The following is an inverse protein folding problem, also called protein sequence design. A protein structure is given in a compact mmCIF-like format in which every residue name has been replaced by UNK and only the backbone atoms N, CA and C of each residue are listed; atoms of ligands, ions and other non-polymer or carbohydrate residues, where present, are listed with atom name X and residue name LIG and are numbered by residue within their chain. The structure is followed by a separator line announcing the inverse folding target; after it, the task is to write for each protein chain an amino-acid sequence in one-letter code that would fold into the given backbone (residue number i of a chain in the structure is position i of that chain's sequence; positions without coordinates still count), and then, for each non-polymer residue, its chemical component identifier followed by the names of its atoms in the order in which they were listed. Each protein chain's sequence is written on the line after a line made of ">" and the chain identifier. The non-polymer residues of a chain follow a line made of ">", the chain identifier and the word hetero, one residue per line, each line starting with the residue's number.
data_IF_063792001596
#
_entry.id   IF_063792001596
#
_cell.length_a   1.000
_cell.length_b   1.000
_cell.length_c   1.000
_cell.angle_alpha   90.00
_cell.angle_beta   90.00
_cell.angle_gamma   90.00
#
_symmetry.space_group_name_H-M   'P 1'
#
loop_
_entity.id
_entity.type
_entity.pdbx_description
1 polymer ?
#
# COMPACT_ATOMS: atom_id res chain seq x y z
N UNK A 1 -16.94 9.08 27.82
CA UNK A 1 -16.08 10.22 27.13
C UNK A 1 -14.56 10.48 28.20
N UNK A 2 -14.88 9.47 29.32
CA UNK A 2 -13.63 9.92 30.41
C UNK A 2 -11.74 9.30 29.69
N UNK A 3 -12.26 8.54 28.81
CA UNK A 3 -11.24 7.58 28.13
C UNK A 3 -10.18 7.90 27.57
N UNK A 4 -10.69 8.52 26.31
CA UNK A 4 -9.42 9.42 25.30
C UNK A 4 -9.32 10.37 25.17
N UNK A 5 -9.64 11.41 26.33
CA UNK A 5 -8.79 12.05 26.44
C UNK A 5 -7.94 12.12 27.50
N UNK A 6 -7.92 11.05 28.33
CA UNK A 6 -6.30 10.72 28.97
C UNK A 6 -5.34 10.04 28.30
N UNK A 7 -5.57 9.38 26.87
CA UNK A 7 -5.14 8.60 25.94
C UNK A 7 -4.22 9.81 25.20
N UNK A 8 -5.09 10.56 25.18
CA UNK A 8 -4.38 12.12 24.53
C UNK A 8 -3.87 13.08 25.43
N UNK A 9 -3.87 13.10 26.61
CA UNK A 9 -3.34 13.63 27.58
C UNK A 9 -1.31 13.13 27.65
N UNK A 10 -1.81 11.71 27.81
CA UNK A 10 -0.82 10.83 27.78
C UNK A 10 0.33 11.38 26.19
N UNK A 11 0.00 10.83 25.36
CA UNK A 11 0.84 11.15 24.43
C UNK A 11 1.09 12.60 24.59
N UNK A 12 0.35 13.46 24.82
CA UNK A 12 1.56 14.95 25.11
C UNK A 12 2.14 15.30 25.92
N UNK A 13 2.01 13.91 27.12
CA UNK A 13 2.68 13.89 28.20
C UNK A 13 4.38 13.69 27.83
N UNK A 14 4.21 12.54 26.92
CA UNK A 14 5.45 12.03 26.46
C UNK A 14 6.08 12.77 25.97
N UNK A 15 5.71 13.51 25.13
CA UNK A 15 6.29 14.41 24.28
C UNK A 15 7.11 15.38 24.82
N UNK A 16 6.01 15.94 25.76
CA UNK A 16 6.36 17.36 27.08
C UNK A 16 7.32 16.68 27.78
N UNK A 17 7.50 15.56 28.12
CA UNK A 17 8.62 14.88 29.43
C UNK A 17 9.94 14.61 28.63
N UNK A 18 10.19 14.73 27.79
CA UNK A 18 11.87 15.25 27.10
C UNK A 18 12.14 16.60 27.12
N UNK A 19 11.19 17.33 27.48
CA UNK A 19 12.09 18.43 27.42
C UNK A 19 12.20 19.13 28.82
N UNK A 20 11.78 18.16 29.89
CA UNK A 20 11.79 18.61 31.28
C UNK A 20 12.76 17.58 32.19
N UNK A 21 13.95 17.25 31.83
CA UNK A 21 14.86 16.92 32.74
C UNK A 21 16.09 17.61 32.90
N UNK A 22 16.23 19.06 33.30
CA UNK A 22 17.54 19.52 33.68
C UNK A 22 17.06 20.75 34.70
N UNK A 23 17.83 20.01 35.88
CA UNK A 23 18.27 21.23 36.54
C UNK A 23 18.38 20.60 38.28
N UNK A 24 20.00 19.82 38.17
CA UNK A 24 21.06 20.06 39.29
C UNK A 24 21.51 18.49 39.73
N UNK A 25 22.62 18.98 39.10
CA UNK A 25 24.12 17.98 39.86
C UNK A 25 25.25 19.13 39.31
N UNK A 26 25.57 20.18 40.28
CA UNK A 26 26.99 20.50 39.82
C UNK A 26 28.18 19.08 39.81
N UNK A 27 28.77 19.07 38.90
CA UNK A 27 29.75 17.76 38.78
C UNK A 27 30.36 17.65 37.63
N UNK A 28 31.91 18.16 37.49
CA UNK A 28 32.50 17.88 35.90
C UNK A 28 31.74 18.19 34.73
N UNK A 29 32.22 19.31 33.76
CA UNK A 29 31.76 19.63 32.49
C UNK A 29 32.18 18.70 31.72
N UNK A 30 31.81 17.42 31.48
CA UNK A 30 32.10 16.74 30.06
C UNK A 30 30.86 17.27 29.10
N UNK A 31 31.63 17.64 27.63
CA UNK A 31 30.76 18.48 27.01
C UNK A 31 30.31 17.94 26.52
N UNK A 32 29.18 17.31 26.98
CA UNK A 32 27.59 16.60 26.05
C UNK A 32 27.74 17.19 24.95
N UNK A 33 28.40 16.38 24.18
CA UNK A 33 27.68 16.52 22.71
C UNK A 33 25.94 16.55 22.17
N UNK A 34 25.20 17.87 21.84
CA UNK A 34 24.26 17.45 22.27
C UNK A 34 23.91 16.91 20.89
N UNK A 35 22.27 15.98 21.18
CA UNK A 35 22.56 15.67 19.18
C UNK A 35 21.13 16.50 18.71
N UNK A 36 21.14 16.81 17.50
CA UNK A 36 20.07 17.63 16.94
C UNK A 36 18.95 16.94 16.34
N UNK A 37 18.29 18.20 16.44
CA UNK A 37 16.45 18.15 15.87
C UNK A 37 16.10 19.12 14.67
N UNK A 38 15.92 18.40 13.81
CA UNK A 38 16.18 19.23 12.33
C UNK A 38 13.97 18.83 12.21
N UNK A 39 14.09 19.62 11.26
CA UNK A 39 12.45 19.70 10.47
C UNK A 39 12.88 19.69 8.94
N UNK A 40 12.78 19.09 8.21
CA UNK A 40 13.27 19.19 6.78
C UNK A 40 12.67 18.13 6.06
N UNK A 41 13.09 17.99 5.32
CA UNK A 41 11.66 17.66 3.66
C UNK A 41 12.16 15.62 4.55
N UNK A 42 12.57 14.98 5.04
CA UNK A 42 12.31 14.26 5.66
C UNK A 42 11.64 13.77 6.69
N UNK A 43 10.43 15.18 7.09
CA UNK A 43 9.85 15.44 8.39
C UNK A 43 10.38 15.68 9.66
N UNK A 44 10.53 15.60 10.55
CA UNK A 44 10.92 15.37 12.08
C UNK A 44 11.63 14.79 11.98
N UNK A 45 13.53 14.76 12.27
CA UNK A 45 14.87 13.99 12.56
C UNK A 45 15.50 14.48 13.95
N UNK A 46 15.47 13.40 14.70
CA UNK A 46 16.47 13.12 15.58
C UNK A 46 17.45 12.74 15.37
N UNK A 47 18.69 13.26 15.91
CA UNK A 47 20.28 12.25 15.60
C UNK A 47 21.18 12.93 16.85
N UNK A 48 21.43 11.62 17.08
CA UNK A 48 22.60 11.36 18.21
C UNK A 48 23.53 12.13 17.57
N UNK A 49 24.39 12.73 18.90
CA UNK A 49 25.46 13.80 18.10
C UNK A 49 26.66 12.59 18.25
N UNK A 50 26.78 11.44 18.30
CA UNK A 50 27.94 10.05 18.03
C UNK A 50 27.27 9.71 16.64
N UNK A 51 26.07 10.12 15.74
CA UNK A 51 25.32 9.12 14.99
C UNK A 51 25.20 8.34 14.88
N UNK A 52 24.99 7.80 15.76
CA UNK A 52 24.97 5.83 16.03
C UNK A 52 23.17 5.82 16.22
N UNK A 53 22.61 6.72 16.17
CA UNK A 53 20.82 6.68 16.59
C UNK A 53 20.45 8.12 16.07
N UNK A 54 19.35 7.46 15.14
CA UNK A 54 18.30 8.62 13.87
C UNK A 54 17.02 8.22 13.82
N UNK A 55 16.55 8.77 14.62
CA UNK A 55 14.97 8.70 14.33
C UNK A 55 14.35 9.42 13.40
N UNK A 56 13.64 9.27 12.32
CA UNK A 56 13.00 10.10 11.60
C UNK A 56 11.17 10.17 12.08
N UNK A 57 10.20 11.30 12.30
CA UNK A 57 9.23 10.98 12.28
C UNK A 57 8.15 12.06 11.14
N UNK A 58 7.37 10.88 10.65
CA UNK A 58 6.51 11.82 9.54
C UNK A 58 4.81 11.32 9.65
N UNK A 59 4.05 12.61 9.66
CA UNK A 59 3.28 12.45 9.44
C UNK A 59 2.31 12.85 8.41
N UNK A 60 0.62 12.07 7.95
CA UNK A 60 0.00 12.56 6.80
C UNK A 60 -1.52 12.15 6.90
N UNK A 61 -1.56 13.07 6.58
CA UNK A 61 -3.13 13.33 6.32
C UNK A 61 -3.77 12.77 4.86
N UNK A 62 -4.82 12.49 4.63
CA UNK A 62 -5.40 12.46 2.90
C UNK A 62 -6.57 12.38 3.04
N UNK A 63 -7.71 13.31 2.39
CA UNK A 63 -8.81 13.83 3.00
C UNK A 63 -9.88 13.54 1.44
N UNK A 64 -11.02 12.88 1.35
CA UNK A 64 -12.02 12.87 0.25
C UNK A 64 -13.73 13.49 0.27
N UNK A 65 -13.54 14.60 -0.94
CA UNK A 65 -15.09 14.42 -0.91
C UNK A 65 -15.28 13.68 -2.57
N UNK A 66 -16.21 12.28 -2.30
CA UNK A 66 -16.36 11.67 -3.62
C UNK A 66 -17.65 11.47 -3.67
N UNK A 67 -18.43 12.34 -4.98
CA UNK A 67 -19.64 11.75 -5.49
C UNK A 67 -20.17 10.66 -6.47
N UNK A 68 -21.12 10.05 -6.68
CA UNK A 68 -20.96 8.36 -7.30
C UNK A 68 -22.60 8.70 -7.38
N UNK A 69 -22.92 8.35 -8.86
CA UNK A 69 -24.00 8.15 -8.87
C UNK A 69 -24.15 6.60 -9.71
N UNK A 70 -25.18 5.66 -9.93
CA UNK A 70 -24.82 4.21 -10.34
C UNK A 70 -27.00 4.00 -10.47
N UNK A 71 -26.61 3.01 -11.27
CA UNK A 71 -27.49 2.42 -12.04
C UNK A 71 -27.76 1.34 -12.05
N UNK A 72 -28.31 0.64 -11.71
CA UNK A 72 -28.25 -1.26 -11.50
C UNK A 72 -29.48 -1.60 -13.28
N UNK A 73 -29.81 -0.56 -13.75
CA UNK A 73 -30.59 -1.20 -14.90
C UNK A 73 -30.00 -0.65 -16.00
N UNK A 74 -29.28 -1.47 -16.90
CA UNK A 74 -28.16 -0.68 -17.81
C UNK A 74 -28.58 0.17 -18.92
N UNK A 75 -30.01 -0.36 -19.80
CA UNK A 75 -30.57 0.54 -20.27
C UNK A 75 -31.35 1.38 -20.08
N UNK A 76 -31.04 2.18 -18.42
CA UNK A 76 -31.57 3.54 -18.06
C UNK A 76 -30.23 4.50 -18.42
N UNK A 77 -30.48 5.69 -18.43
CA UNK A 77 -29.68 6.73 -18.58
C UNK A 77 -29.29 7.18 -17.08
N UNK A 78 -27.60 7.20 -16.71
CA UNK A 78 -27.37 7.31 -15.43
C UNK A 78 -27.94 8.77 -15.16
N UNK A 79 -28.67 8.97 -13.91
CA UNK A 79 -29.15 10.04 -13.04
C UNK A 79 -28.06 10.61 -12.60
N UNK A 80 -27.84 11.91 -12.87
CA UNK A 80 -26.75 12.63 -11.56
C UNK A 80 -27.20 13.20 -10.93
N UNK A 81 -28.19 13.03 -10.75
CA UNK A 81 -29.23 13.97 -9.86
C UNK A 81 -29.33 12.95 -8.17
N UNK A 82 -29.32 11.62 -8.76
CA UNK A 82 -29.69 10.43 -7.76
C UNK A 82 -28.14 10.11 -6.99
N UNK A 83 -27.23 10.79 -7.32
CA UNK A 83 -26.13 10.34 -7.08
C UNK A 83 -25.68 10.44 -5.13
N UNK A 84 -24.89 9.89 -4.75
CA UNK A 84 -24.52 9.69 -2.93
C UNK A 84 -23.28 11.08 -2.56
N UNK A 85 -23.35 11.54 -2.08
CA UNK A 85 -21.90 12.38 -1.45
C UNK A 85 -21.28 11.48 -0.41
N UNK A 86 -19.79 11.24 -0.30
CA UNK A 86 -19.25 10.62 0.39
C UNK A 86 -17.84 11.67 1.23
N UNK A 87 -17.90 11.99 2.72
CA UNK A 87 -16.86 12.37 2.61
C UNK A 87 -15.83 11.89 3.98
N UNK A 88 -14.37 11.99 3.72
CA UNK A 88 -14.02 10.32 4.26
C UNK A 88 -12.35 10.92 4.48
N UNK A 89 -11.71 10.93 5.86
CA UNK A 89 -10.51 11.17 6.15
C UNK A 89 -9.76 9.37 5.67
N UNK A 90 -9.09 9.39 4.29
CA UNK A 90 -9.01 8.11 4.08
C UNK A 90 -7.83 7.57 3.89
N UNK A 91 -6.91 8.80 5.03
CA UNK A 91 -5.81 7.88 5.71
C UNK A 91 -5.27 9.38 6.92
N UNK A 92 -4.46 8.77 7.51
CA UNK A 92 -4.44 9.67 8.80
C UNK A 92 -3.23 8.77 9.08
N UNK A 93 -1.91 8.85 9.73
CA UNK A 93 -0.65 8.03 9.44
C UNK A 93 0.34 8.89 10.31
N UNK A 94 0.78 8.63 11.23
CA UNK A 94 2.14 8.42 12.28
C UNK A 94 2.80 7.53 11.25
N UNK A 95 4.42 7.36 11.15
CA UNK A 95 5.48 6.84 10.67
C UNK A 95 6.56 7.40 11.47
N UNK A 96 7.30 6.12 11.96
CA UNK A 96 8.59 6.04 12.60
C UNK A 96 9.38 5.63 12.12
N UNK A 97 10.94 6.12 11.60
CA UNK A 97 11.70 4.94 10.89
C UNK A 97 13.31 5.13 11.23
N UNK A 98 14.67 4.52 11.01
CA UNK A 98 15.96 5.45 11.59
C UNK A 98 16.49 4.44 11.44
N UNK A 99 17.76 4.50 12.53
CA UNK A 99 18.80 3.27 13.03
C UNK A 99 18.62 3.38 14.42
N UNK A 100 18.89 2.78 14.83
CA UNK A 100 19.31 2.86 16.52
C UNK A 100 20.41 1.41 16.85
N UNK A 101 21.50 2.74 17.88
CA UNK A 101 22.86 2.31 18.09
C UNK A 101 23.49 1.50 17.17
N UNK A 102 23.28 1.18 15.98
CA UNK A 102 24.33 0.98 14.74
C UNK A 102 23.33 1.26 13.81
N UNK A 103 24.15 2.03 12.66
CA UNK A 103 23.82 2.30 11.45
C UNK A 103 23.02 1.12 10.96
N UNK A 104 23.59 0.07 10.68
CA UNK A 104 23.08 -1.31 10.39
C UNK A 104 22.00 -1.56 10.91
N UNK A 105 21.45 -1.63 12.16
CA UNK A 105 20.36 -1.39 12.70
C UNK A 105 19.17 -0.85 12.60
N UNK A 106 18.41 -0.98 11.39
CA UNK A 106 17.45 0.03 11.22
C UNK A 106 15.93 -0.73 11.60
N UNK A 107 14.69 0.40 11.34
CA UNK A 107 13.76 0.22 11.78
C UNK A 107 12.41 1.15 10.97
N UNK A 108 11.36 0.51 10.99
CA UNK A 108 9.90 0.91 10.53
C UNK A 108 9.16 0.84 11.28
N UNK A 109 8.13 1.87 11.67
CA UNK A 109 6.76 1.80 12.67
C UNK A 109 5.84 2.81 11.86
N UNK A 110 4.79 2.18 11.58
CA UNK A 110 3.63 2.82 10.38
C UNK A 110 2.26 2.91 11.44
N UNK A 111 1.73 4.07 11.83
CA UNK A 111 0.45 3.33 13.11
C UNK A 111 -0.52 4.63 12.26
N UNK A 112 -1.85 3.90 12.01
CA UNK A 112 -2.91 4.72 10.98
C UNK A 112 -3.86 4.95 12.01
N UNK A 113 -5.11 5.85 11.91
CA UNK A 113 -5.91 5.97 12.85
C UNK A 113 -7.11 6.27 11.89
N UNK A 114 -7.08 6.25 10.41
CA UNK A 114 -8.35 6.35 9.89
C UNK A 114 -9.27 4.70 9.82
N UNK A 115 -10.49 4.95 9.80
CA UNK A 115 -11.56 3.81 9.61
C UNK A 115 -11.30 3.07 8.48
N UNK A 116 -10.57 3.18 7.36
CA UNK A 116 -10.75 2.53 6.20
C UNK A 116 -9.27 1.92 6.46
N UNK A 117 -8.51 2.43 7.01
CA UNK A 117 -7.17 1.01 7.25
C UNK A 117 -6.76 0.60 9.12
N UNK A 118 -8.58 0.14 9.36
CA UNK A 118 -8.68 -0.48 10.53
C UNK A 118 -9.19 -1.67 10.01
N UNK A 119 -8.85 -2.73 11.13
CA UNK A 119 -9.12 -4.24 10.42
C UNK A 119 -10.51 -3.72 11.82
N UNK A 120 -11.67 -3.93 11.84
CA UNK A 120 -12.88 -3.82 13.02
C UNK A 120 -13.46 -5.22 12.80
N UNK A 121 -13.69 -6.51 11.83
CA UNK A 121 -14.31 -7.77 12.11
C UNK A 121 -13.79 -8.82 12.77
N UNK A 122 -12.29 -8.83 12.82
CA UNK A 122 -11.62 -9.76 13.70
C UNK A 122 -11.21 -9.76 14.99
N UNK A 123 -11.40 -8.49 15.40
CA UNK A 123 -11.00 -7.90 16.81
C UNK A 123 -11.77 -6.74 17.53
N UNK A 124 -11.59 -7.01 18.67
CA UNK A 124 -12.87 -5.70 19.60
C UNK A 124 -12.09 -4.69 19.55
N UNK A 125 -10.75 -4.81 18.98
CA UNK A 125 -9.47 -3.31 19.09
C UNK A 125 -9.28 -2.70 18.02
N UNK A 126 -9.29 -1.61 17.90
CA UNK A 126 -8.42 -1.09 16.76
C UNK A 126 -7.44 -1.19 16.46
N UNK A 127 -7.13 -2.00 15.40
CA UNK A 127 -5.59 -2.70 14.95
C UNK A 127 -5.17 -1.46 14.13
N UNK A 128 -4.41 -0.44 15.14
CA UNK A 128 -3.63 0.34 14.61
C UNK A 128 -2.11 0.47 13.85
N UNK A 129 -1.39 -0.82 14.06
CA UNK A 129 -0.23 -1.16 13.50
C UNK A 129 -0.33 -1.57 12.17
N UNK A 130 0.30 -0.82 11.38
CA UNK A 130 0.54 -1.18 9.57
C UNK A 130 1.80 -1.75 9.93
N UNK A 131 2.82 -1.55 10.10
CA UNK A 131 3.92 -1.87 9.86
C UNK A 131 4.74 -1.91 11.60
N UNK A 132 5.57 -2.90 11.34
CA UNK A 132 6.35 -2.85 12.71
C UNK A 132 7.48 -4.08 12.59
N UNK A 133 8.51 -3.27 11.81
CA UNK A 133 9.50 -4.04 11.28
C UNK A 133 11.17 -3.95 11.54
N UNK A 134 12.17 -4.86 11.75
CA UNK A 134 13.54 -4.80 11.96
C UNK A 134 14.01 -5.16 11.15
N UNK A 135 15.33 -4.54 10.45
CA UNK A 135 15.88 -4.53 9.80
C UNK A 135 17.38 -4.82 10.30
N UNK A 136 18.41 -5.46 9.71
CA UNK A 136 19.45 -5.41 9.29
C UNK A 136 20.33 -5.55 8.20
N UNK A 137 21.19 -4.49 8.15
CA UNK A 137 21.80 -4.84 6.83
C UNK A 137 22.91 -4.86 6.56
N UNK A 138 23.31 -5.87 6.23
CA UNK A 138 24.57 -6.54 5.75
C UNK A 138 25.62 -6.07 5.66
N UNK A 139 24.98 -5.65 4.28
CA UNK A 139 25.80 -4.16 2.97
C UNK A 139 25.49 -3.18 2.79
N UNK A 140 25.66 -2.69 1.70
CA UNK A 140 24.83 -1.33 1.03
C UNK A 140 23.61 -2.74 0.02
N UNK A 141 23.98 -3.36 -0.13
CA UNK A 141 22.75 -4.65 -0.85
C UNK A 141 22.18 -5.24 -0.53
N UNK A 142 22.69 -5.82 0.77
CA UNK A 142 21.92 -6.55 1.01
C UNK A 142 21.51 -6.47 2.32
N UNK A 143 19.94 -6.29 2.97
CA UNK A 143 19.36 -6.46 3.79
C UNK A 143 18.49 -7.59 4.58
N UNK A 144 18.34 -7.94 5.38
CA UNK A 144 17.43 -9.04 6.15
C UNK A 144 16.47 -8.28 7.29
N UNK A 145 15.30 -8.20 7.32
CA UNK A 145 14.48 -7.89 8.17
C UNK A 145 13.37 -9.38 8.95
N UNK A 146 12.91 -8.52 10.10
CA UNK A 146 11.87 -9.39 11.15
C UNK A 146 10.84 -8.72 11.20
N UNK A 147 9.59 -8.89 11.22
CA UNK A 147 8.21 -7.97 11.82
C UNK A 147 7.15 -8.26 11.07
N UNK A 148 6.21 -7.43 10.62
CA UNK A 148 5.05 -6.94 10.10
C UNK A 148 6.04 -6.04 9.39
N UNK A 149 5.39 -6.12 7.55
CA UNK A 149 5.57 -4.85 6.82
C UNK A 149 4.68 -5.78 5.70
N UNK A 150 4.91 -4.65 4.10
CA UNK A 150 4.46 -5.10 3.18
C UNK A 150 5.23 -6.36 2.28
N UNK A 151 4.04 -7.04 2.29
CA UNK A 151 4.76 -8.42 1.22
C UNK A 151 5.27 -7.59 -0.31
N UNK A 152 6.78 -8.35 -0.49
CA UNK A 152 7.49 -7.82 -1.83
C UNK A 152 6.59 -8.55 -3.33
N UNK A 153 5.64 -8.32 -2.91
CA UNK A 153 4.25 -8.89 -4.45
C UNK A 153 3.93 -7.27 -5.34
N UNK A 154 3.04 -7.09 -5.58
CA UNK A 154 2.92 -6.45 -6.43
C UNK A 154 2.73 -4.88 -6.49
N UNK A 155 3.58 -4.34 -7.35
CA UNK A 155 4.64 -2.98 -7.50
C UNK A 155 3.71 -2.06 -6.90
N UNK A 156 2.19 -1.97 -7.13
CA UNK A 156 0.76 -0.47 -7.09
C UNK A 156 1.37 -1.00 -5.46
N UNK A 157 1.16 -2.31 -4.54
CA UNK A 157 0.82 -2.20 -3.24
C UNK A 157 1.99 -1.96 -2.45
N UNK A 158 3.28 -2.46 -2.96
CA UNK A 158 4.32 -1.79 -2.44
C UNK A 158 4.77 -0.33 -2.28
N UNK A 159 4.81 0.52 -3.59
CA UNK A 159 4.37 1.80 -4.02
C UNK A 159 3.87 2.29 -2.63
N UNK A 160 4.39 3.32 -2.04
CA UNK A 160 3.53 4.20 -0.91
C UNK A 160 2.04 4.59 -1.12
N UNK A 161 1.24 4.24 -0.30
CA UNK A 161 0.04 5.53 -1.35
C UNK A 161 0.19 6.86 -1.08
N UNK A 162 1.27 6.89 -0.29
CA UNK A 162 1.83 8.87 -0.54
C UNK A 162 1.99 9.31 -1.45
N UNK A 163 2.68 8.14 -2.16
CA UNK A 163 3.36 8.71 -3.55
C UNK A 163 2.49 8.22 -4.83
N UNK A 164 1.47 7.58 -4.44
CA UNK A 164 0.12 7.18 -5.85
C UNK A 164 0.04 8.97 -6.41
N UNK A 165 0.04 8.78 -7.96
CA UNK A 165 -0.48 9.95 -8.75
C UNK A 165 -2.07 10.30 -8.47
N UNK A 166 -3.00 8.97 -8.88
CA UNK A 166 -4.03 9.25 -8.40
C UNK A 166 -4.75 8.69 -7.10
N UNK A 167 -5.86 9.46 -6.69
CA UNK A 167 -6.01 9.06 -5.19
C UNK A 167 -5.81 8.13 -4.52
N UNK A 168 -6.49 6.69 -5.04
CA UNK A 168 -6.29 5.49 -4.57
C UNK A 168 -5.75 4.11 -6.12
N UNK A 169 -5.32 3.31 -5.25
CA UNK A 169 -4.91 2.09 -6.20
C UNK A 169 -6.24 1.57 -6.81
N UNK A 170 -5.88 1.21 -7.75
CA UNK A 170 -6.56 0.09 -8.84
C UNK A 170 -7.47 -1.15 -8.16
N UNK A 171 -8.37 -1.30 -8.99
CA UNK A 171 -9.58 -2.75 -8.63
C UNK A 171 -8.23 -3.55 -8.69
N UNK A 172 -7.37 -3.99 -9.42
CA UNK A 172 -6.91 -5.08 -9.49
C UNK A 172 -5.82 -4.63 -8.71
N UNK A 173 -4.90 -3.54 -7.61
CA UNK A 173 -4.59 -3.67 -6.90
C UNK A 173 -5.43 -4.12 -5.25
N UNK A 174 -6.94 -3.87 -5.61
CA UNK A 174 -7.90 -4.55 -4.57
C UNK A 174 -8.36 -5.50 -4.45
N UNK A 175 -8.30 -6.55 -5.85
CA UNK A 175 -8.60 -7.87 -5.69
C UNK A 175 -7.62 -8.93 -5.43
N UNK A 176 -5.90 -8.18 -5.86
CA UNK A 176 -5.21 -9.35 -5.96
C UNK A 176 -3.75 -9.11 -5.24
N UNK A 177 -3.66 -7.54 -4.27
CA UNK A 177 -3.28 -7.54 -3.42
C UNK A 177 -2.26 -8.51 -2.38
N UNK A 178 -1.18 -8.24 -2.16
CA UNK A 178 -0.98 -9.34 -0.68
C UNK A 178 -0.78 -8.61 0.42
N UNK A 179 -0.96 -7.40 0.53
CA UNK A 179 -1.21 -6.12 1.61
C UNK A 179 0.07 -6.93 2.88
N UNK A 180 0.05 -7.19 3.86
CA UNK A 180 0.73 -7.12 4.78
C UNK A 180 0.95 -8.28 5.33
N UNK A 181 2.03 -8.73 6.15
CA UNK A 181 2.15 -9.93 6.84
C UNK A 181 3.33 -9.85 7.62
N UNK A 182 3.65 -11.22 8.63
CA UNK A 182 4.41 -10.76 9.74
C UNK A 182 5.57 -12.37 9.37
N UNK A 183 6.30 -12.20 9.30
CA UNK A 183 7.65 -12.99 8.55
C UNK A 183 8.99 -12.32 8.72
N UNK A 184 9.69 -13.13 7.83
CA UNK A 184 11.36 -13.09 7.66
C UNK A 184 10.92 -12.33 5.69
N UNK A 185 11.91 -11.12 5.56
CA UNK A 185 12.50 -10.43 4.39
C UNK A 185 13.51 -10.33 4.11
N UNK A 186 13.83 -10.71 3.23
CA UNK A 186 15.24 -10.72 2.15
C UNK A 186 15.19 -9.04 1.24
N UNK A 187 16.09 -8.52 1.07
CA UNK A 187 16.45 -7.73 0.12
C UNK A 187 17.70 -7.68 -0.41
N UNK A 188 18.21 -8.16 -1.90
CA UNK A 188 19.36 -8.09 -2.27
C UNK A 188 19.34 -7.59 -3.65
N UNK A 189 20.62 -6.57 -4.24
CA UNK A 189 20.65 -6.07 -5.43
C UNK A 189 22.12 -6.67 -5.66
N UNK A 190 22.33 -7.70 -6.26
CA UNK A 190 23.67 -8.41 -6.77
C UNK A 190 24.42 -7.46 -7.66
N UNK A 191 23.28 -6.75 -9.08
CA UNK A 191 23.67 -6.09 -9.93
C UNK A 191 23.80 -4.53 -9.62
N UNK A 192 24.69 -3.75 -9.62
CA UNK A 192 24.52 -2.03 -9.66
C UNK A 192 25.36 -1.77 -10.55
N UNK A 193 24.73 -0.32 -11.13
CA UNK A 193 25.81 0.37 -12.58
C UNK A 193 25.14 0.68 -13.07
N UNK A 194 25.12 0.59 -14.56
CA UNK A 194 24.48 0.96 -15.80
C UNK A 194 22.64 -0.20 -16.03
N UNK A 195 22.95 -0.90 -15.24
CA UNK A 195 21.94 -2.25 -14.97
C UNK A 195 21.90 -2.43 -13.45
N UNK A 196 20.38 -2.42 -13.15
CA UNK A 196 20.15 -2.98 -11.63
C UNK A 196 19.64 -4.24 -11.68
N UNK A 197 19.48 -4.89 -11.20
CA UNK A 197 18.83 -6.26 -10.67
C UNK A 197 18.53 -5.92 -9.30
N UNK A 198 17.11 -6.11 -8.81
CA UNK A 198 16.86 -6.28 -7.67
C UNK A 198 16.09 -8.07 -7.08
N UNK A 199 16.92 -8.33 -5.92
CA UNK A 199 15.86 -9.85 -5.88
C UNK A 199 15.01 -9.18 -3.97
N UNK A 200 13.76 -9.99 -4.26
CA UNK A 200 13.56 -9.76 -2.57
C UNK A 200 12.74 -10.99 -2.38
N UNK A 201 12.81 -11.50 -1.29
CA UNK A 201 12.31 -12.38 -0.68
C UNK A 201 11.41 -12.48 0.53
N UNK A 202 10.35 -13.20 1.12
CA UNK A 202 9.71 -13.14 2.00
C UNK A 202 9.19 -14.65 2.28
N UNK A 203 9.03 -15.25 3.86
CA UNK A 203 8.30 -16.01 4.61
C UNK A 203 7.83 -15.75 5.40
N UNK A 204 6.30 -15.86 5.59
CA UNK A 204 5.26 -15.32 6.47
C UNK A 204 4.30 -16.13 7.08
N UNK A 205 3.55 -15.92 8.21
CA UNK A 205 2.61 -16.48 7.84
C UNK A 205 1.57 -16.79 7.03
N UNK A 206 1.15 -16.23 6.21
CA UNK A 206 0.06 -16.45 4.98
C UNK A 206 -1.07 -16.08 5.96
N UNK A 207 -1.27 -15.39 6.96
CA UNK A 207 -2.73 -14.67 8.00
C UNK A 207 -3.32 -13.95 7.54
N UNK A 208 -2.03 -12.82 7.16
CA UNK A 208 -1.82 -11.34 7.02
C UNK A 208 -2.00 -9.96 8.33
N UNK A 209 -1.81 -9.69 8.88
CA UNK A 209 -1.62 -8.67 9.35
C UNK A 209 -2.06 -8.40 11.20
N UNK A 210 -1.16 -8.23 12.17
CA UNK A 210 -1.98 -8.63 13.22
C UNK A 210 -2.70 -9.64 13.98
N UNK A 211 -2.39 -10.58 13.32
CA UNK A 211 -2.86 -12.13 13.41
C UNK A 211 -2.29 -12.48 15.03
N UNK A 212 -2.62 -13.24 15.79
CA UNK A 212 -2.30 -13.59 17.32
C UNK A 212 -1.58 -14.98 17.07
N UNK A 213 -1.73 -15.75 15.77
CA UNK A 213 -1.14 -17.08 15.77
C UNK A 213 -1.53 -17.24 13.87
N UNK A 214 -0.41 -18.54 14.05
CA UNK A 214 -0.33 -19.44 12.83
C UNK A 214 -1.38 -20.45 13.00
N UNK A 215 -2.73 -20.40 12.05
CA UNK A 215 -4.13 -21.00 12.36
C UNK A 215 -3.69 -22.09 11.60
N UNK A 216 -3.29 -23.11 12.35
CA UNK A 216 -2.86 -24.76 12.03
C UNK A 216 -2.17 -25.11 11.15
N UNK A 217 -0.74 -24.28 10.80
CA UNK A 217 0.57 -24.95 9.89
C UNK A 217 0.26 -24.04 8.82
N UNK A 218 1.29 -23.87 8.08
CA UNK A 218 1.99 -23.77 6.41
C UNK A 218 2.18 -22.23 6.16
N UNK A 219 2.95 -21.76 6.00
CA UNK A 219 3.29 -20.47 5.82
C UNK A 219 2.89 -20.12 4.17
N UNK A 220 3.30 -18.64 4.48
CA UNK A 220 3.33 -18.37 2.88
C UNK A 220 4.61 -17.48 2.01
N UNK A 221 5.41 -17.78 0.88
CA UNK A 221 6.24 -17.70 0.46
C UNK A 221 5.92 -16.59 -0.43
N UNK A 222 7.14 -15.62 -0.61
CA UNK A 222 7.01 -14.23 -2.05
C UNK A 222 8.31 -14.21 -2.28
N UNK A 223 8.49 -14.16 -3.53
CA UNK A 223 9.61 -14.00 -4.32
C UNK A 223 9.58 -12.94 -5.51
N UNK A 224 10.49 -11.75 -5.63
CA UNK A 224 10.25 -10.69 -6.75
C UNK A 224 11.63 -10.82 -7.37
N UNK A 225 11.70 -10.71 -8.78
CA UNK A 225 12.69 -10.27 -9.59
C UNK A 225 12.71 -8.80 -9.85
N UNK A 226 13.07 -7.52 -10.16
CA UNK A 226 13.16 -6.43 -11.02
C UNK A 226 14.18 -6.44 -11.62
N UNK A 227 14.46 -5.83 -12.59
CA UNK A 227 15.59 -5.18 -13.34
C UNK A 227 15.09 -3.86 -13.91
N UNK A 228 16.37 -3.16 -13.79
CA UNK A 228 16.30 -1.81 -14.31
C UNK A 228 17.11 -1.76 -15.33
N UNK A 229 17.07 -1.95 -16.62
CA UNK A 229 17.96 -1.55 -17.83
C UNK A 229 18.99 -0.35 -18.06
N UNK A 230 17.92 0.75 -17.59
CA UNK A 230 18.84 1.50 -17.96
C UNK A 230 19.34 2.55 -16.78
N UNK A 231 19.11 1.57 -15.52
CA UNK A 231 20.29 2.39 -13.92
C UNK A 231 19.14 2.79 -13.37
N UNK A 232 19.59 3.36 -12.21
CA UNK A 232 18.73 3.97 -11.25
C UNK A 232 17.96 4.92 -11.60
N UNK A 233 16.75 4.81 -11.14
CA UNK A 233 15.70 6.26 -11.66
C UNK A 233 16.53 7.49 -10.26
N UNK A 234 15.95 8.57 -10.69
CA UNK A 234 16.20 9.89 -9.90
C UNK A 234 15.17 9.26 -8.45
N UNK A 235 16.03 9.71 -7.38
CA UNK A 235 15.48 9.89 -6.10
C UNK A 235 14.88 8.48 -6.00
N UNK A 236 15.40 7.10 -6.39
CA UNK A 236 14.62 6.23 -5.98
C UNK A 236 13.10 6.22 -6.63
N UNK A 237 13.19 6.65 -7.91
CA UNK A 237 11.39 7.07 -8.49
C UNK A 237 10.67 5.74 -9.07
N UNK A 238 11.58 4.59 -9.04
CA UNK A 238 11.14 3.40 -9.64
C UNK A 238 9.78 3.05 -8.49
N UNK A 239 9.65 3.55 -7.16
CA UNK A 239 8.57 3.00 -6.04
C UNK A 239 7.97 4.55 -6.02
N UNK A 240 7.70 5.53 -6.96
CA UNK A 240 6.55 6.51 -6.72
C UNK A 240 6.25 6.34 -8.23
N UNK A 241 4.73 6.57 -8.50
CA UNK A 241 3.81 6.75 -9.37
C UNK A 241 3.98 8.05 -10.05
N UNK A 242 3.97 8.62 -11.43
CA UNK A 242 4.17 9.75 -12.18
C UNK A 242 6.07 9.95 -12.12
N UNK A 243 6.11 10.77 -13.31
CA UNK A 243 7.31 10.95 -13.44
C UNK A 243 8.15 12.78 -13.06
N UNK A 244 7.52 13.00 -11.57
CA UNK A 244 7.96 14.35 -10.67
C UNK A 244 9.17 14.75 -10.53
N UNK A 245 10.32 13.62 -10.65
CA UNK A 245 11.81 14.05 -10.85
C UNK A 245 12.06 14.52 -12.33
N UNK A 246 11.07 14.21 -13.60
CA UNK A 246 11.32 14.57 -14.48
C UNK A 246 12.95 13.78 -15.22
N UNK A 247 12.62 12.49 -15.50
CA UNK A 247 13.72 11.94 -15.91
C UNK A 247 14.52 11.85 -16.96
N UNK A 248 15.78 12.91 -17.20
CA UNK A 248 16.24 13.39 -18.30
C UNK A 248 16.54 12.26 -19.41
N UNK A 249 17.38 11.29 -19.24
CA UNK A 249 16.41 9.98 -20.09
C UNK A 249 15.17 8.64 -19.60
N UNK A 250 15.28 8.20 -20.71
CA UNK A 250 14.25 7.08 -20.31
C UNK A 250 14.47 6.05 -19.14
N UNK A 251 13.78 5.57 -18.35
CA UNK A 251 14.06 4.84 -17.57
C UNK A 251 12.66 3.52 -17.10
N UNK A 252 13.11 2.93 -17.12
CA UNK A 252 12.42 1.66 -17.14
C UNK A 252 12.56 0.38 -16.06
N UNK A 253 11.77 0.03 -15.42
CA UNK A 253 11.75 -0.70 -14.07
C UNK A 253 10.76 -1.60 -14.84
N UNK A 254 10.86 -3.47 -14.44
CA UNK A 254 10.32 -4.49 -15.22
C UNK A 254 10.87 -5.25 -13.81
N UNK A 255 9.43 -5.86 -13.03
CA UNK A 255 9.18 -6.76 -12.12
C UNK A 255 7.95 -8.15 -12.53
N UNK A 256 8.52 -9.23 -11.91
CA UNK A 256 7.98 -10.32 -11.46
C UNK A 256 7.89 -11.02 -10.15
N UNK A 257 6.65 -11.02 -10.00
CA UNK A 257 6.72 -12.07 -8.81
C UNK A 257 5.74 -12.81 -8.42
N UNK A 258 6.28 -13.84 -7.71
CA UNK A 258 5.28 -14.72 -7.53
C UNK A 258 5.45 -15.14 -5.84
N UNK A 259 3.99 -15.70 -4.76
CA UNK A 259 3.41 -15.93 -4.24
C UNK A 259 2.64 -17.25 -3.73
N UNK A 260 3.47 -17.66 -3.09
CA UNK A 260 2.05 -19.18 -2.50
C UNK A 260 2.02 -19.48 -0.81
N UNK A 261 1.14 -19.31 -0.78
CA UNK A 261 0.48 -19.41 0.52
C UNK A 261 -0.51 -20.77 0.73
N UNK A 262 0.07 -22.04 1.92
CA UNK A 262 0.08 -22.65 1.90
C UNK A 262 -1.58 -22.75 2.41
N UNK A 263 -1.89 -21.77 3.27
CA UNK A 263 -3.03 -21.94 3.88
C UNK A 263 -3.45 -20.27 4.34
N UNK A 264 -4.18 -19.93 3.19
CA UNK A 264 -4.55 -19.10 3.18
C UNK A 264 -5.89 -19.07 4.08
N UNK A 265 -6.52 -18.47 5.05
CA UNK A 265 -7.74 -17.92 5.53
C UNK A 265 -8.94 -16.99 4.80
N UNK A 266 -7.98 -16.37 4.55
CA UNK A 266 -9.55 -14.85 4.03
C UNK A 266 -9.15 -15.23 2.50
N UNK A 267 -10.95 -14.26 1.89
CA UNK A 267 -11.31 -14.53 0.85
C UNK A 267 -10.19 -14.15 -0.29
N UNK A 268 -9.32 -13.00 -0.06
CA UNK A 268 -8.31 -12.05 -0.78
C UNK A 268 -6.80 -12.22 -0.28
N UNK A 269 -6.48 -13.52 -0.28
CA UNK A 269 -4.60 -13.29 0.31
C UNK A 269 -4.81 -13.31 2.08
N UNK A 270 -3.89 -11.99 2.15
CA UNK A 270 -4.00 -11.52 3.63
C UNK A 270 -5.51 -10.93 3.96
N UNK A 271 -5.96 -10.42 3.20
CA UNK A 271 -7.33 -9.56 3.38
C UNK A 271 -8.73 -10.31 2.96
N UNK A 272 -10.11 -9.73 3.12
CA UNK A 272 -11.10 -10.25 2.96
C UNK A 272 -11.65 -10.69 3.93
N UNK A 273 -12.72 -11.33 3.89
CA UNK A 273 -13.82 -12.03 4.99
C UNK A 273 -12.93 -13.30 4.85
N UNK A 274 -13.01 -13.90 6.08
CA UNK A 274 -12.44 -15.18 7.04
C UNK A 274 -13.40 -16.53 5.52
N UNK A 275 -12.25 -17.67 5.66
CA UNK A 275 -12.97 -18.66 4.90
C UNK A 275 -13.24 -19.80 5.74
N UNK A 276 -14.45 -20.51 5.02
CA UNK A 276 -14.87 -21.50 6.50
C UNK A 276 -13.90 -22.89 6.43
N UNK A 277 -12.99 -22.56 5.81
CA UNK A 277 -11.68 -23.84 5.64
C UNK A 277 -10.66 -23.38 4.71
N UNK A 278 -9.19 -23.77 5.14
CA UNK A 278 -8.26 -23.41 4.52
C UNK A 278 -8.19 -23.57 3.02
N UNK A 279 -7.49 -22.92 2.18
CA UNK A 279 -7.38 -23.18 0.75
C UNK A 279 -5.46 -22.89 0.59
N UNK A 280 -4.88 -23.52 -0.10
CA UNK A 280 -3.72 -23.35 -0.96
C UNK A 280 -4.08 -22.19 -2.49
N UNK A 281 -3.25 -21.17 -2.35
CA UNK A 281 -3.58 -20.25 -3.28
C UNK A 281 -1.72 -20.13 -4.06
N UNK A 282 -1.91 -20.13 -5.43
CA UNK A 282 -0.98 -19.00 -5.92
C UNK A 282 -0.73 -17.81 -6.93
N UNK A 283 -0.02 -16.39 -6.72
CA UNK A 283 -0.55 -15.32 -7.28
C UNK A 283 0.75 -14.99 -7.68
N UNK A 284 0.69 -14.79 -9.08
CA UNK A 284 1.92 -14.33 -10.07
C UNK A 284 1.21 -12.77 -10.30
N UNK A 285 2.37 -11.80 -10.58
CA UNK A 285 2.47 -10.39 -10.48
C UNK A 285 3.45 -10.20 -11.74
N UNK A 286 3.17 -9.50 -12.93
CA UNK A 286 4.40 -9.06 -13.86
C UNK A 286 4.15 -7.47 -13.64
N UNK A 287 5.09 -6.42 -13.66
CA UNK A 287 4.48 -4.88 -13.55
C UNK A 287 5.58 -4.49 -14.85
N UNK A 288 5.62 -3.31 -15.26
CA UNK A 288 6.46 -1.90 -15.77
C UNK A 288 6.41 -0.78 -15.54
N UNK A 289 7.21 -0.18 -15.06
CA UNK A 289 7.10 1.31 -15.19
C UNK A 289 8.19 2.09 -15.97
N UNK A 290 7.38 2.91 -16.60
CA UNK A 290 8.92 3.90 -17.95
C UNK A 290 8.56 5.02 -17.52
N UNK A 291 9.37 6.25 -17.22
CA UNK A 291 9.13 7.25 -16.75
C UNK A 291 10.63 8.20 -17.83
N UNK A 292 9.92 9.22 -18.33
CA UNK A 292 10.97 10.22 -19.14
C UNK A 292 10.18 11.61 -19.46
N UNK A 293 11.02 12.54 -19.12
CA UNK A 293 11.17 14.11 -19.07
C UNK A 293 8.95 13.99 -18.65
N UNK A 294 8.73 13.87 -17.43
CA UNK A 294 7.63 13.96 -16.74
C UNK A 294 6.24 13.15 -17.22
N UNK A 295 6.75 12.35 -18.45
CA UNK A 295 5.48 11.23 -19.13
C UNK A 295 6.14 9.83 -18.09
N UNK A 296 5.20 9.06 -17.63
CA UNK A 296 5.08 7.82 -16.57
C UNK A 296 4.10 7.02 -17.45
N UNK A 297 4.40 6.05 -17.68
CA UNK A 297 3.62 4.43 -17.71
C UNK A 297 3.87 3.68 -17.31
N UNK A 298 2.47 3.22 -16.26
CA UNK A 298 2.74 1.96 -15.55
C UNK A 298 2.22 0.99 -15.80
N UNK A 299 2.54 -0.25 -15.74
CA UNK A 299 1.09 -1.63 -15.93
C UNK A 299 1.55 -2.28 -15.12
N UNK A 300 0.58 -3.48 -14.29
CA UNK A 300 0.44 -4.22 -13.56
C UNK A 300 -0.32 -5.20 -14.37
N UNK A 301 0.32 -6.35 -14.49
CA UNK A 301 -0.90 -7.92 -14.29
C UNK A 301 -0.89 -8.71 -12.84
N UNK A 302 -2.02 -9.23 -12.21
CA UNK A 302 -1.86 -10.49 -11.58
C UNK A 302 -2.85 -11.51 -11.93
N UNK A 303 -2.52 -12.51 -11.47
CA UNK A 303 -3.50 -13.91 -11.39
C UNK A 303 -3.06 -14.55 -10.13
N UNK A 304 -4.36 -14.84 -9.61
CA UNK A 304 -4.42 -15.74 -8.42
C UNK A 304 -5.15 -17.06 -8.85
N UNK A 305 -4.55 -18.25 -8.48
CA UNK A 305 -5.14 -19.62 -8.61
C UNK A 305 -5.09 -20.50 -7.18
N UNK A 306 -6.34 -21.16 -7.22
CA UNK A 306 -6.46 -22.25 -6.03
C UNK A 306 -7.17 -23.38 -6.65
N UNK A 307 -6.96 -24.80 -6.67
CA UNK A 307 -7.26 -25.76 -7.17
C UNK A 307 -9.07 -26.06 -6.41
N UNK A 308 -9.23 -25.47 -5.32
CA UNK A 308 -10.56 -25.53 -4.57
C UNK A 308 -11.11 -24.28 -4.07
N UNK A 309 -11.24 -22.96 -4.77
CA UNK A 309 -11.35 -22.15 -4.35
C UNK A 309 -12.51 -21.94 -2.73
N UNK A 310 -13.55 -22.89 -3.52
CA UNK A 310 -15.15 -22.60 -2.32
C UNK A 310 -14.42 -23.27 -1.25
N UNK A 311 -15.01 -22.67 -0.42
CA UNK A 311 -15.55 -23.43 1.00
C UNK A 311 -16.72 -23.06 1.45
N UNK A 312 -17.22 -24.09 2.87
CA UNK A 312 -18.37 -23.97 3.20
C UNK A 312 -18.91 -24.09 4.34
N UNK A 313 -19.66 -23.02 5.11
CA UNK A 313 -19.89 -22.92 6.49
C UNK A 313 -20.47 -24.66 6.77
N UNK A 314 -20.91 -25.36 6.38
CA UNK A 314 -21.70 -26.59 6.82
C UNK A 314 -22.37 -27.39 5.37
N UNK A 315 -22.73 -28.44 5.23
CA UNK A 315 -23.41 -29.47 4.79
C UNK A 315 -24.60 -28.69 3.58
N UNK A 316 -25.19 -28.17 3.98
CA UNK A 316 -26.11 -27.31 3.17
C UNK A 316 -25.77 -26.66 2.54
N UNK A 317 -24.13 -26.15 2.03
CA UNK A 317 -24.08 -25.65 1.29
C UNK A 317 -24.59 -23.91 1.27
N UNK A 318 -25.42 -23.52 1.95
CA UNK A 318 -26.01 -22.17 1.75
C UNK A 318 -24.87 -20.33 2.02
N UNK A 319 -24.11 -21.54 2.85
CA UNK A 319 -23.42 -20.07 3.26
C UNK A 319 -21.79 -20.41 2.94
N UNK A 320 -21.27 -19.51 2.03
CA UNK A 320 -20.38 -20.03 1.28
C UNK A 320 -19.11 -18.71 1.49
N UNK A 321 -17.73 -18.74 1.25
CA UNK A 321 -17.11 -18.29 1.10
C UNK A 321 -15.94 -18.76 -0.10
N UNK A 322 -15.00 -18.43 -0.50
CA UNK A 322 -14.27 -18.35 -1.67
C UNK A 322 -13.08 -17.74 -1.85
N UNK A 323 -12.04 -18.31 -2.36
CA UNK A 323 -10.70 -18.39 -2.86
C UNK A 323 -10.72 -16.21 -3.83
N UNK A 324 -10.76 -15.57 -3.31
CA UNK A 324 -11.12 -14.51 -5.38
C UNK A 324 -10.11 -15.12 -6.14
N UNK A 325 -9.98 -16.10 -6.96
CA UNK A 325 -9.46 -16.27 -8.00
C UNK A 325 -9.84 -15.95 -9.71
N UNK A 326 -8.44 -15.97 -10.21
CA UNK A 326 -8.77 -14.81 -11.76
C UNK A 326 -7.52 -13.91 -11.79
N UNK A 327 -7.59 -12.95 -13.00
CA UNK A 327 -7.17 -12.07 -13.61
C UNK A 327 -7.07 -10.82 -13.44
N UNK A 328 -6.24 -10.17 -13.16
CA UNK A 328 -6.57 -8.47 -13.53
C UNK A 328 -5.24 -8.02 -13.94
N UNK A 329 -5.63 -6.95 -15.33
CA UNK A 329 -4.55 -5.52 -15.55
C UNK A 329 -5.36 -4.83 -15.77
N UNK A 330 -3.98 -3.34 -15.22
CA UNK A 330 -3.81 -2.02 -15.67
C UNK A 330 -2.86 -1.38 -16.36
N UNK A 331 -3.41 -0.71 -16.66
CA UNK A 331 -2.33 0.66 -17.24
C UNK A 331 -2.77 1.79 -16.92
N UNK A 332 -1.69 2.85 -16.05
CA UNK A 332 -1.95 3.67 -16.25
C UNK A 332 -0.73 5.12 -16.94
N UNK A 333 -1.30 5.32 -17.30
CA UNK A 333 -0.30 7.09 -17.90
C UNK A 333 -0.84 8.41 -17.72
N UNK A 334 0.61 8.77 -17.55
CA UNK A 334 0.75 10.74 -16.80
C UNK A 334 1.58 11.37 -17.67
N UNK A 335 1.07 12.44 -17.35
CA UNK A 335 2.13 13.47 -17.89
C UNK A 335 2.36 14.78 -16.74
N UNK A 336 3.34 14.75 -16.23
CA UNK A 336 3.69 15.88 -15.13
C UNK A 336 4.72 16.90 -15.88
N UNK A 337 3.44 18.30 -15.92
CA UNK A 337 4.08 19.72 -16.31
C UNK A 337 5.14 20.30 -15.44
N UNK A 338 6.26 20.94 -16.53
CA UNK A 338 6.89 22.09 -15.36
C UNK A 338 6.64 23.02 -14.27
N UNK A 339 4.91 22.82 -14.52
CA UNK A 339 3.91 24.23 -13.75
C UNK A 339 3.85 23.01 -12.43
N UNK A 340 4.63 21.55 -12.36
CA UNK A 340 3.40 20.85 -11.13
C UNK A 340 2.16 20.33 -11.26
N UNK A 341 1.42 20.89 -12.57
CA UNK A 341 0.34 19.83 -13.12
C UNK A 341 0.44 18.84 -13.57
N UNK A 342 -0.22 17.95 -13.06
CA UNK A 342 -0.23 16.65 -13.78
C UNK A 342 -1.81 16.32 -14.30
N UNK A 343 -1.73 15.48 -15.71
CA UNK A 343 -2.88 14.72 -16.39
C UNK A 343 -2.33 13.54 -16.24
N UNK A 344 -3.28 12.49 -16.28
CA UNK A 344 -3.10 11.30 -16.18
C UNK A 344 -4.56 10.62 -16.57
N UNK A 345 -4.29 9.13 -17.08
CA UNK A 345 -5.67 8.10 -17.25
C UNK A 345 -5.22 6.80 -16.85
N UNK A 346 -6.39 6.16 -16.36
CA UNK A 346 -5.76 4.88 -15.84
C UNK A 346 -6.86 4.04 -16.58
N UNK A 347 -7.25 2.59 -17.18
CA UNK A 347 -8.01 1.31 -17.20
C UNK A 347 -7.49 0.16 -16.75
N UNK A 348 -8.36 -0.26 -15.97
CA UNK A 348 -8.50 -1.49 -15.27
C UNK A 348 -9.28 -2.43 -15.34
N UNK A 349 -8.48 -3.59 -15.28
CA UNK A 349 -9.93 -4.79 -15.51
C UNK A 349 -9.56 -5.58 -14.54
N UNK A 350 -10.85 -6.88 -13.92
CA UNK A 350 -10.60 -7.72 -12.90
C UNK A 350 -11.66 -8.62 -13.36
N UNK A 351 -11.10 -9.80 -13.69
CA UNK A 351 -12.10 -10.77 -13.69
C UNK A 351 -11.50 -12.17 -13.43
N UNK A 352 -12.67 -12.55 -12.66
CA UNK A 352 -12.64 -13.85 -11.99
C UNK A 352 -13.04 -14.97 -12.59
N UNK A 353 -12.12 -15.90 -11.83
CA UNK A 353 -12.24 -16.89 -12.58
C UNK A 353 -12.71 -18.73 -12.70
N UNK A 354 -13.25 -18.31 -13.98
CA UNK A 354 -14.84 -19.60 -14.17
C UNK A 354 -15.39 -20.34 -13.17
N UNK A 355 -14.04 -20.59 -11.85
CA UNK A 355 -14.81 -21.92 -11.32
C UNK A 355 -15.63 -20.78 -9.70
N UNK A 356 -15.91 -19.20 -10.09
CA UNK A 356 -16.71 -18.89 -9.40
C UNK A 356 -18.03 -18.39 -10.21
N UNK A 357 -17.69 -18.63 -11.55
CA UNK A 357 -19.07 -18.05 -12.04
C UNK A 357 -20.37 -18.42 -11.40
N UNK A 358 -20.87 -19.41 -10.81
CA UNK A 358 -21.90 -19.77 -9.83
C UNK A 358 -22.03 -18.74 -8.76
N UNK A 359 -21.42 -18.15 -8.29
CA UNK A 359 -21.15 -17.52 -7.50
C UNK A 359 -21.80 -15.46 -7.38
N UNK A 360 -22.92 -15.34 -7.13
CA UNK A 360 -23.39 -13.82 -7.33
C UNK A 360 -22.83 -13.33 -7.06
N UNK A 361 -21.58 -12.72 -6.20
CA UNK A 361 -20.53 -11.69 -5.57
C UNK A 361 -19.22 -11.43 -6.27
N UNK A 362 -19.11 -12.73 -7.62
CA UNK A 362 -17.60 -12.55 -8.20
C UNK A 362 -17.97 -12.54 -9.67
N UNK A 363 -17.50 -11.37 -10.00
CA UNK A 363 -17.86 -10.41 -11.60
C UNK A 363 -17.01 -9.93 -12.33
N UNK A 364 -16.96 -9.87 -13.21
CA UNK A 364 -15.75 -9.22 -14.14
C UNK A 364 -16.05 -7.12 -13.80
N UNK A 365 -15.10 -6.96 -13.54
CA UNK A 365 -14.96 -5.79 -13.27
C UNK A 365 -14.03 -4.60 -14.52
N UNK A 366 -14.45 -3.52 -14.58
CA UNK A 366 -13.35 -2.55 -15.62
C UNK A 366 -13.85 -1.22 -15.00
N UNK A 367 -12.80 -0.69 -14.72
CA UNK A 367 -12.70 0.80 -13.99
C UNK A 367 -12.21 1.88 -15.18
N UNK A 368 -12.22 2.79 -15.76
CA UNK A 368 -11.46 3.98 -16.11
C UNK A 368 -11.78 4.81 -15.68
N UNK A 369 -10.38 5.59 -15.61
CA UNK A 369 -10.52 7.16 -14.63
C UNK A 369 -9.84 8.07 -15.24
N UNK A 370 -9.52 9.46 -15.56
CA UNK A 370 -9.12 10.22 -16.05
C UNK A 370 -8.85 11.30 -14.31
N UNK A 371 -7.57 11.85 -14.12
CA UNK A 371 -7.23 12.51 -13.17
C UNK A 371 -6.68 13.87 -13.84
N UNK A 372 -6.96 15.24 -13.34
CA UNK A 372 -6.09 16.72 -12.35
C UNK A 372 -5.77 16.51 -11.36
N UNK A 373 -4.21 16.83 -11.24
CA UNK A 373 -3.58 16.88 -10.14
C UNK A 373 -2.96 18.57 -9.86
N UNK A 374 -2.30 18.93 -8.86
CA UNK A 374 -1.15 19.58 -8.77
C UNK A 374 -0.58 19.46 -7.50
N UNK A 375 1.02 19.52 -7.85
CA UNK A 375 1.66 18.92 -6.88
C UNK A 375 2.55 20.08 -6.18
N UNK A 376 2.12 20.63 -4.89
CA UNK A 376 2.22 21.74 -4.20
C UNK A 376 3.91 21.55 -3.64
N UNK A 377 4.18 20.08 -3.08
CA UNK A 377 5.17 20.30 -2.73
C UNK A 377 5.57 19.01 -2.77
N UNK A 378 5.94 18.27 -3.87
CA UNK A 378 6.02 16.95 -4.08
C UNK A 378 4.62 15.81 -4.07
N UNK A 379 4.91 14.86 -3.54
CA UNK A 379 3.70 13.77 -2.91
C UNK A 379 3.13 14.33 -2.02
N UNK A 380 4.29 15.15 -1.24
CA UNK A 380 3.52 14.95 0.15
C UNK A 380 2.58 16.14 0.06
N UNK A 381 2.64 17.25 -0.23
CA UNK A 381 1.11 18.16 -0.65
C UNK A 381 0.68 18.07 -1.99
N UNK A 382 -0.53 17.90 -2.16
CA UNK A 382 -0.48 17.76 -3.41
C UNK A 382 -2.58 17.87 -3.60
N UNK A 383 -3.29 18.46 -4.27
CA UNK A 383 -4.85 18.12 -4.86
C UNK A 383 -5.06 17.40 -5.83
N UNK A 384 -6.46 16.50 -5.67
CA UNK A 384 -5.96 16.14 -7.24
C UNK A 384 -8.22 15.80 -7.63
N UNK A 385 -8.21 15.92 -8.38
CA UNK A 385 -9.68 16.02 -9.15
C UNK A 385 -9.82 14.50 -9.71
N UNK A 386 -10.15 13.51 -10.17
CA UNK A 386 -10.69 12.18 -10.59
C UNK A 386 -11.82 12.03 -11.04
N UNK A 387 -11.87 11.73 -12.09
CA UNK A 387 -13.71 11.22 -12.74
C UNK A 387 -13.19 9.79 -13.39
N UNK A 388 -14.11 8.91 -12.95
CA UNK A 388 -13.75 7.72 -13.27
C UNK A 388 -15.36 7.47 -13.38
N UNK A 389 -15.22 5.61 -13.77
CA UNK A 389 -16.31 4.99 -14.54
C UNK A 389 -15.72 3.66 -13.69
N UNK A 390 -16.97 2.72 -13.39
CA UNK A 390 -16.96 1.77 -12.87
C UNK A 390 -17.84 0.63 -13.89
N UNK A 391 -17.86 -0.53 -14.66
CA UNK A 391 -18.97 -1.52 -14.84
C UNK A 391 -18.66 -2.91 -14.21
N UNK A 392 -19.57 -3.36 -13.87
CA UNK A 392 -19.57 -5.05 -13.36
C UNK A 392 -20.56 -5.25 -13.80
N UNK A 393 -19.88 -7.19 -14.24
CA UNK A 393 -20.60 -8.18 -15.85
C UNK A 393 -20.84 -9.27 -15.22
N UNK A 394 -22.10 -9.81 -15.01
CA UNK A 394 -21.89 -11.35 -14.75
C UNK A 394 -21.08 -12.36 -15.53
N UNK A 395 -20.54 -12.89 -14.47
CA UNK A 395 -19.55 -13.82 -15.62
C UNK A 395 -20.55 -15.22 -16.62
N UNK A 396 -21.84 -15.31 -15.94
CA UNK A 396 -21.95 -16.35 -15.99
C UNK A 396 -23.43 -15.92 -17.71
N UNK A 397 -23.71 -14.67 -17.18
CA UNK A 397 -24.70 -14.16 -18.21
C UNK A 397 -23.78 -13.08 -19.60
N UNK A 398 -22.56 -12.58 -19.00
CA UNK A 398 -21.91 -11.41 -19.74
C UNK A 398 -22.99 -10.46 -19.83
N UNK A 399 -24.33 -10.18 -18.84
CA UNK A 399 -24.84 -8.70 -18.62
C UNK A 399 -24.50 -8.34 -17.56
N UNK A 400 -24.40 -6.95 -18.01
CA UNK A 400 -23.98 -5.79 -17.19
C UNK A 400 -24.59 -5.55 -16.40
N UNK A 401 -24.88 -5.76 -15.02
CA UNK A 401 -25.41 -5.26 -13.87
C UNK A 401 -25.55 -4.33 -13.14
N UNK A 402 -24.25 -3.56 -13.33
CA UNK A 402 -24.03 -2.05 -12.35
C UNK A 402 -23.37 -1.27 -13.40
N UNK A 403 -23.48 0.08 -13.41
CA UNK A 403 -22.66 1.14 -13.97
C UNK A 403 -23.17 2.21 -13.05
N UNK A 404 -21.48 2.76 -12.54
CA UNK A 404 -21.76 4.14 -11.98
C UNK A 404 -20.53 4.93 -12.57
N UNK A 405 -20.99 6.09 -12.25
CA UNK A 405 -19.70 7.31 -12.28
C UNK A 405 -19.82 8.20 -11.31
N UNK A 406 -17.94 7.97 -10.32
CA UNK A 406 -18.00 9.15 -10.02
C UNK A 406 -17.09 10.49 -10.21
N UNK A 407 -17.52 11.48 -9.16
CA UNK A 407 -16.24 12.55 -8.88
C UNK A 407 -15.59 12.03 -7.57
N UNK A 408 -14.10 12.57 -7.75
CA UNK A 408 -13.64 12.16 -6.11
C UNK A 408 -12.61 13.64 -6.25
N UNK A 409 -12.71 14.73 -4.98
CA UNK A 409 -11.48 15.11 -4.93
C UNK A 409 -10.82 15.36 -3.76
N UNK A 410 -9.38 15.09 -3.82
CA UNK A 410 -8.74 14.42 -2.46
C UNK A 410 -7.84 15.61 -2.65
N UNK A 411 -7.64 15.26 -1.25
CA UNK A 411 -6.41 16.89 -0.72
C UNK A 411 -5.28 15.90 0.28
N UNK A 412 -4.23 15.75 0.05
CA UNK A 412 -3.32 15.14 0.51
C UNK A 412 -2.21 16.20 1.33
N UNK A 413 -2.11 16.08 2.73
CA UNK A 413 -1.03 16.79 3.52
C UNK A 413 0.29 15.74 3.96
N UNK A 414 1.42 15.93 4.07
CA UNK A 414 2.31 15.36 4.52
C UNK A 414 3.50 16.04 5.18
N UNK A 415 4.39 15.73 5.57
CA UNK A 415 5.98 15.95 6.57
C UNK A 415 6.46 15.11 6.56
#
# INVERSE_FOLDING_TARGET
>A
MGNVTRLLLGICAFAAGICLVSTSAFGQASTMSHGSFDFNSDGVVFQSADSSTRVMMRFRMQNWATYTTKTEDVDQDLDLSAGSMDFAVRRLRLRFGGSLYDPRLTFNLQLSFSRSDQDWTDTQFPNIIRDAMIFWNFSPTLQVGFGQTKLPGNRQRVISSADLEQPDRSIVNTAFNLDRDFGFQGFWRPITGSVIVNLRGAVSTGDGRNQPSISGGGLAYTARAEVLPFGAFKNGGDYFEGDLAREEKPKLSVGVSYHHNDNQTKTRGPLGRSLYGRRTSNVVYADALLKYQGFSLYTEYAQRTSDNPITYKDTTRKDYAAVFVGSGYMAQASYIFPSMWNVGARYAVVDAGNQLAGLAEYQKQVNMSGVVGYYINKHRIKANLELGTNRITLLNSGSEVQHSLYARFNVELGI
#
